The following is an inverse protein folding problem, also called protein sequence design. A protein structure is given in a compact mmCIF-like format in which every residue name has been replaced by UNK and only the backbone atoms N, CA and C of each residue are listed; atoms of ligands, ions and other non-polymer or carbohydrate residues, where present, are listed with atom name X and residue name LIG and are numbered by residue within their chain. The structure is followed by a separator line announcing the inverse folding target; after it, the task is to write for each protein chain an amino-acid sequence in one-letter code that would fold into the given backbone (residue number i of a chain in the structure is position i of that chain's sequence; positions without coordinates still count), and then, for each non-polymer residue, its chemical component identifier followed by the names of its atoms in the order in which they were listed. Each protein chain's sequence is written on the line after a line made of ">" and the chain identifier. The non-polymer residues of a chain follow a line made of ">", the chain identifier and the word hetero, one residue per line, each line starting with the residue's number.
data_IF_588990012991
#
_entry.id   IF_588990012991
#
_cell.length_a   1.000
_cell.length_b   1.000
_cell.length_c   1.000
_cell.angle_alpha   90.00
_cell.angle_beta   90.00
_cell.angle_gamma   90.00
#
_symmetry.space_group_name_H-M   'P 1'
#
loop_
_entity.id
_entity.type
_entity.pdbx_description
1 polymer ?
#
# COMPACT_ATOMS: atom_id res chain seq x y z
N UNK A 1 -28.45 3.02 4.35
CA UNK A 1 -28.11 3.57 2.98
C UNK A 1 -28.02 5.16 3.27
N UNK A 2 -27.34 5.70 2.47
CA UNK A 2 -26.37 6.90 2.70
C UNK A 2 -27.28 7.78 1.62
N UNK A 3 -27.79 9.36 2.79
CA UNK A 3 -28.47 10.25 2.61
C UNK A 3 -27.54 11.56 1.71
N UNK A 4 -27.82 12.23 0.55
CA UNK A 4 -27.44 13.17 -0.17
C UNK A 4 -25.86 13.88 1.16
N UNK A 5 -27.07 14.22 2.29
CA UNK A 5 -26.25 14.95 3.23
C UNK A 5 -24.92 14.01 3.92
N UNK A 6 -24.98 12.54 4.23
CA UNK A 6 -24.32 11.72 4.19
C UNK A 6 -23.37 11.25 2.98
N UNK A 7 -23.27 11.85 1.69
CA UNK A 7 -22.38 11.92 0.71
C UNK A 7 -21.89 13.41 0.76
N UNK A 8 -22.61 14.49 1.13
CA UNK A 8 -21.47 15.56 1.42
C UNK A 8 -20.74 15.26 2.37
N UNK A 9 -21.01 14.40 3.42
CA UNK A 9 -19.78 14.22 4.89
C UNK A 9 -19.00 13.52 4.28
N UNK A 10 -19.05 12.62 3.68
CA UNK A 10 -17.57 11.78 3.05
C UNK A 10 -17.26 12.63 2.14
N UNK A 11 -17.80 13.18 1.29
CA UNK A 11 -16.33 14.07 0.29
C UNK A 11 -16.24 15.49 0.67
N UNK A 12 -16.99 15.69 1.52
CA UNK A 12 -16.54 17.73 1.63
C UNK A 12 -16.27 18.23 3.00
N UNK A 13 -16.39 16.67 4.21
CA UNK A 13 -16.28 16.65 5.61
C UNK A 13 -15.05 16.35 6.18
N UNK A 14 -14.57 16.79 7.00
CA UNK A 14 -13.41 16.70 8.02
C UNK A 14 -13.26 15.31 9.21
N UNK A 15 -14.12 14.35 9.00
CA UNK A 15 -14.55 13.26 9.80
C UNK A 15 -13.90 12.22 8.45
N UNK A 16 -13.04 11.13 9.49
CA UNK A 16 -12.20 9.90 8.39
C UNK A 16 -13.58 8.93 8.27
N UNK A 17 -14.29 8.62 8.07
CA UNK A 17 -15.47 7.37 7.66
C UNK A 17 -14.66 6.22 6.42
N UNK A 18 -13.68 5.87 6.71
CA UNK A 18 -13.40 4.89 5.69
C UNK A 18 -14.50 3.72 5.51
N UNK A 19 -14.92 3.63 4.08
CA UNK A 19 -15.61 2.23 3.44
C UNK A 19 -15.09 1.69 2.82
N UNK A 20 -15.14 0.36 3.87
CA UNK A 20 -14.50 -1.42 3.89
C UNK A 20 -15.51 -1.86 2.77
N UNK A 21 -14.60 -2.99 2.15
CA UNK A 21 -15.37 -3.85 0.97
C UNK A 21 -16.41 -4.71 2.02
N UNK A 22 -16.84 -5.61 0.94
CA UNK A 22 -17.73 -6.86 1.47
C UNK A 22 -16.93 -7.81 2.46
N UNK A 23 -15.46 -7.74 1.87
CA UNK A 23 -14.33 -8.56 3.17
C UNK A 23 -14.27 -7.87 4.10
N UNK A 24 -14.68 -6.51 4.47
CA UNK A 24 -13.95 -5.67 5.28
C UNK A 24 -12.31 -4.75 4.90
N UNK A 25 -12.18 -4.64 4.03
CA UNK A 25 -11.07 -4.68 3.87
C UNK A 25 -11.14 -2.30 2.71
N UNK A 26 -9.80 -1.66 3.32
CA UNK A 26 -10.02 -1.24 1.96
C UNK A 26 -7.95 -1.23 1.00
N UNK A 27 -8.27 -1.01 0.34
CA UNK A 27 -7.21 -0.90 -0.60
C UNK A 27 -6.01 0.44 -0.35
N UNK A 28 -4.65 -0.05 0.43
CA UNK A 28 -3.76 0.75 0.79
C UNK A 28 -2.83 1.12 -0.75
N UNK A 29 -2.47 2.62 -1.14
CA UNK A 29 -1.19 2.26 -2.01
C UNK A 29 -0.42 3.23 -1.02
N UNK A 30 1.26 2.40 -1.23
CA UNK A 30 2.59 3.38 -0.41
C UNK A 30 2.88 3.78 -1.62
N UNK A 31 3.39 4.89 -1.51
CA UNK A 31 4.40 5.64 -2.16
C UNK A 31 5.92 6.21 -1.27
N UNK A 32 6.83 6.23 -1.75
CA UNK A 32 8.07 6.30 -1.39
C UNK A 32 7.71 8.26 -1.12
N UNK A 33 8.24 8.76 0.16
CA UNK A 33 8.06 10.15 0.52
C UNK A 33 8.68 11.23 -0.09
N UNK A 34 10.15 11.00 -0.22
CA UNK A 34 10.54 11.61 -1.26
C UNK A 34 10.96 11.46 -2.84
N UNK A 35 10.69 10.67 -3.32
CA UNK A 35 10.93 10.11 -4.73
C UNK A 35 9.45 10.38 -5.65
N UNK A 36 8.23 9.98 -4.70
CA UNK A 36 6.67 9.71 -4.97
C UNK A 36 6.69 8.36 -6.18
N UNK A 37 7.56 7.32 -6.20
CA UNK A 37 7.85 6.12 -6.28
C UNK A 37 6.32 5.32 -6.09
N UNK A 38 5.67 4.75 -6.89
CA UNK A 38 4.79 3.79 -6.24
C UNK A 38 5.44 2.77 -5.31
N UNK A 39 5.16 2.46 -4.60
CA UNK A 39 6.06 1.07 -3.84
C UNK A 39 5.19 -0.41 -4.06
N UNK A 40 4.09 -0.25 -3.43
CA UNK A 40 3.46 -1.67 -3.18
C UNK A 40 1.92 -1.12 -2.82
N UNK A 41 1.06 -1.91 -3.37
CA UNK A 41 -0.55 -1.62 -2.81
C UNK A 41 -0.73 -3.04 -2.51
N UNK A 42 -1.15 -2.94 -1.37
CA UNK A 42 -1.98 -4.21 -0.48
C UNK A 42 -3.36 -3.67 0.64
N UNK A 43 -3.92 -4.34 1.12
CA UNK A 43 -5.01 -4.16 2.01
C UNK A 43 -4.87 -3.90 3.40
N UNK A 44 -5.61 -2.93 3.80
CA UNK A 44 -6.00 -3.14 5.75
C UNK A 44 -7.24 -3.44 5.61
N UNK A 45 -7.54 -4.08 6.87
CA UNK A 45 -8.93 -4.12 7.71
C UNK A 45 -9.33 -3.30 9.00
N UNK A 46 -10.13 -3.07 9.32
CA UNK A 46 -10.20 -1.74 10.15
C UNK A 46 -9.05 -1.93 11.07
N UNK A 47 -8.33 -2.67 12.11
CA UNK A 47 -7.46 -3.10 12.92
C UNK A 47 -6.24 -2.83 12.27
N UNK A 48 -6.01 -3.46 11.24
CA UNK A 48 -4.46 -2.51 10.60
C UNK A 48 -4.38 -1.12 10.42
N UNK A 49 -5.72 -0.33 9.51
CA UNK A 49 -5.51 0.95 9.48
C UNK A 49 -5.88 1.86 11.57
N UNK A 50 -5.93 1.44 12.07
CA UNK A 50 -6.26 1.91 13.48
C UNK A 50 -4.68 1.45 14.04
N UNK A 51 -4.13 0.30 13.36
CA UNK A 51 -2.43 0.29 13.99
C UNK A 51 -1.77 1.06 13.65
N UNK A 52 -1.72 1.14 12.01
CA UNK A 52 -1.30 2.12 11.38
C UNK A 52 -1.56 3.72 11.60
N UNK A 53 -2.70 4.66 11.88
CA UNK A 53 -2.72 5.65 12.73
C UNK A 53 -2.15 5.80 13.37
N UNK A 54 -2.14 4.90 14.72
CA UNK A 54 -1.88 5.10 16.35
C UNK A 54 -0.04 4.53 16.26
N UNK A 55 0.23 3.84 15.57
CA UNK A 55 1.47 3.66 15.58
C UNK A 55 2.40 4.55 14.66
N UNK A 56 2.09 4.97 13.56
CA UNK A 56 2.89 5.87 12.84
C UNK A 56 3.83 5.28 11.84
N UNK A 57 3.89 3.34 11.58
CA UNK A 57 4.22 2.31 11.14
C UNK A 57 3.06 1.74 9.94
N UNK A 58 3.12 1.80 8.68
CA UNK A 58 2.18 0.73 8.00
C UNK A 58 2.27 -0.81 8.54
N UNK A 59 0.65 -0.63 8.97
CA UNK A 59 0.10 -2.36 9.13
C UNK A 59 -0.68 -2.74 7.94
N UNK A 60 -0.83 -4.10 7.56
CA UNK A 60 -1.88 -4.09 6.58
C UNK A 60 -2.41 -5.86 6.62
N UNK A 61 -3.10 -5.78 6.30
CA UNK A 61 -4.23 -7.63 6.25
C UNK A 61 -3.59 -8.14 5.02
N UNK A 62 -3.38 -9.42 5.28
CA UNK A 62 -2.78 -10.43 4.43
C UNK A 62 -4.25 -11.40 4.11
N UNK A 63 -4.91 -11.09 2.54
CA UNK A 63 -6.07 -11.82 2.56
C UNK A 63 -5.61 -13.82 2.20
N UNK A 64 -4.81 -13.63 1.65
CA UNK A 64 -4.11 -15.10 1.88
C UNK A 64 -3.98 -16.02 2.97
N UNK A 65 -3.52 -14.91 4.32
CA UNK A 65 -3.20 -15.59 5.35
C UNK A 65 -4.31 -15.29 6.26
N UNK A 66 -5.16 -14.55 5.96
CA UNK A 66 -6.42 -14.10 7.10
C UNK A 66 -5.62 -13.51 8.33
N UNK A 67 -4.61 -12.88 7.97
CA UNK A 67 -4.08 -12.38 9.53
C UNK A 67 -3.52 -10.54 9.47
N UNK A 68 -3.34 -10.08 10.45
CA UNK A 68 -2.79 -8.58 10.14
C UNK A 68 -1.27 -9.00 10.41
N UNK A 69 -0.28 -7.81 9.76
CA UNK A 69 1.45 -7.94 9.43
C UNK A 69 1.76 -6.74 9.56
N UNK A 70 2.62 -6.04 10.23
CA UNK A 70 3.05 -4.78 10.50
C UNK A 70 4.27 -4.98 8.82
N UNK A 71 4.56 -4.11 8.21
CA UNK A 71 5.70 -4.14 7.13
C UNK A 71 6.72 -4.23 7.92
N UNK A 72 8.01 -4.73 7.34
CA UNK A 72 9.10 -5.03 7.59
C UNK A 72 9.31 -5.52 9.10
N UNK A 73 8.06 -6.52 9.94
CA UNK A 73 8.05 -7.61 10.82
C UNK A 73 8.96 -8.42 11.02
N UNK A 74 9.76 -9.20 9.87
CA UNK A 74 10.40 -10.41 9.49
C UNK A 74 11.64 -9.80 8.71
N UNK A 75 11.78 -8.66 8.18
CA UNK A 75 12.79 -7.94 7.37
C UNK A 75 13.32 -6.90 7.90
N UNK A 76 12.98 -6.19 8.86
CA UNK A 76 13.16 -4.64 9.35
C UNK A 76 13.03 -3.41 8.49
N UNK A 77 12.10 -4.00 7.46
CA UNK A 77 12.42 -2.96 6.23
C UNK A 77 10.61 -2.39 6.43
N UNK A 78 10.74 -1.39 7.39
CA UNK A 78 9.07 -0.90 7.86
C UNK A 78 8.98 0.06 7.41
N UNK A 79 7.81 0.56 7.01
CA UNK A 79 7.11 1.50 6.56
C UNK A 79 6.91 2.90 7.37
N UNK A 80 7.56 4.04 7.38
CA UNK A 80 6.69 4.91 8.79
C UNK A 80 6.60 6.27 7.97
N UNK A 81 5.08 6.47 8.20
CA UNK A 81 4.44 7.19 7.98
C UNK A 81 4.70 9.11 7.60
N UNK A 82 4.68 9.44 6.74
CA UNK A 82 4.68 10.76 6.53
C UNK A 82 3.59 11.31 6.30
N UNK A 83 3.37 10.57 5.77
CA UNK A 83 1.40 11.56 5.35
C UNK A 83 0.55 10.44 4.89
N UNK A 84 -0.69 10.40 5.65
CA UNK A 84 -1.68 9.39 5.04
C UNK A 84 -2.99 10.70 4.35
N UNK A 85 -3.49 10.05 3.13
CA UNK A 85 -4.75 11.16 2.33
C UNK A 85 -5.27 9.88 2.23
N UNK A 86 -6.75 10.32 2.46
CA UNK A 86 -8.27 9.15 1.69
C UNK A 86 -8.66 9.87 0.81
N UNK A 87 -8.86 8.52 -0.20
CA UNK A 87 -9.77 9.51 -1.57
C UNK A 87 -10.97 9.89 -1.55
N UNK A 88 -11.86 10.20 -2.75
CA UNK A 88 -12.96 11.14 -2.56
C UNK A 88 -14.29 10.45 -2.00
N UNK A 89 -14.06 9.55 -1.83
CA UNK A 89 -15.56 8.24 -1.43
C UNK A 89 -15.24 7.54 -0.10
N UNK A 90 -13.59 7.85 0.21
CA UNK A 90 -12.73 7.20 1.37
C UNK A 90 -13.19 5.55 1.53
N UNK A 91 -13.34 5.19 0.19
CA UNK A 91 -12.38 3.48 -0.05
C UNK A 91 -11.48 2.93 -0.27
N UNK A 92 -10.45 4.26 -0.18
CA UNK A 92 -8.91 4.04 -0.35
C UNK A 92 -7.72 4.51 0.12
N UNK A 93 -6.86 4.17 0.71
CA UNK A 93 -5.63 4.82 1.33
C UNK A 93 -4.78 5.54 0.59
N UNK A 94 -4.12 6.16 0.68
CA UNK A 94 -2.39 6.44 0.12
C UNK A 94 -1.69 6.99 1.35
N UNK A 95 -0.90 6.11 1.59
CA UNK A 95 0.75 6.70 2.67
C UNK A 95 1.61 7.16 1.49
N UNK A 96 2.24 8.00 2.42
CA UNK A 96 3.50 8.51 1.60
C UNK A 96 4.36 7.93 2.90
N UNK A 97 5.38 7.29 2.51
CA UNK A 97 6.67 6.82 4.07
C UNK A 97 7.59 6.90 3.51
N UNK A 98 8.60 6.86 4.30
CA UNK A 98 9.92 6.46 4.95
C UNK A 98 10.37 5.26 4.60
N UNK A 99 10.62 4.05 3.54
CA UNK A 99 10.83 2.76 3.38
C UNK A 99 12.38 2.33 3.92
N UNK A 100 12.43 2.14 5.31
CA UNK A 100 13.60 1.06 5.77
C UNK A 100 14.26 0.74 4.59
N UNK A 101 15.00 0.38 4.47
CA UNK A 101 16.31 -0.90 3.98
C UNK A 101 15.90 -0.61 2.44
N UNK A 102 15.59 0.80 2.02
CA UNK A 102 15.23 0.80 0.55
C UNK A 102 14.20 0.46 -0.57
N UNK A 103 13.58 -1.26 -0.32
CA UNK A 103 12.85 -2.30 -0.98
C UNK A 103 11.40 -2.42 -0.39
N UNK A 104 10.50 -2.16 -1.04
CA UNK A 104 9.43 -2.44 -0.48
C UNK A 104 9.05 -3.90 -0.63
N UNK A 105 9.05 -4.27 -2.13
CA UNK A 105 9.32 -6.18 -2.22
C UNK A 105 9.93 -6.93 -1.81
N UNK A 106 9.14 -7.98 -1.36
CA UNK A 106 10.25 -9.06 -0.86
C UNK A 106 10.82 -9.79 -1.80
N UNK A 107 10.71 -9.56 -2.85
CA UNK A 107 11.97 -9.72 -4.08
C UNK A 107 13.22 -9.06 -3.93
N UNK A 108 13.01 -8.15 -3.28
CA UNK A 108 14.69 -7.12 -2.85
C UNK A 108 14.41 -5.95 -3.97
N UNK A 109 13.19 -6.11 -4.79
CA UNK A 109 13.07 -4.62 -5.39
C UNK A 109 12.55 -3.56 -4.73
N UNK A 110 12.93 -2.12 -4.62
CA UNK A 110 12.33 -1.33 -4.63
C UNK A 110 10.83 -1.04 -4.11
N UNK A 111 10.45 -1.31 -6.11
CA UNK A 111 8.86 -1.14 -6.11
C UNK A 111 8.26 -2.48 -6.35
N UNK A 112 7.11 -3.16 -6.11
CA UNK A 112 6.71 -3.96 -6.21
C UNK A 112 6.16 -4.17 -8.13
N UNK A 113 6.46 -2.79 -8.63
CA UNK A 113 6.00 -2.62 -9.89
C UNK A 113 6.89 -2.66 -10.55
N UNK A 114 8.26 -3.43 -10.80
CA UNK A 114 9.33 -3.70 -11.60
C UNK A 114 9.04 -4.43 -12.61
N UNK A 115 8.17 -4.40 -13.40
CA UNK A 115 7.84 -5.10 -14.72
C UNK A 115 6.75 -3.89 -15.08
N UNK A 116 6.73 -3.88 -16.64
CA UNK A 116 5.84 -3.40 -17.47
C UNK A 116 5.00 -4.00 -18.63
N UNK A 117 3.64 -3.96 -18.59
CA UNK A 117 2.71 -4.27 -19.42
C UNK A 117 2.68 -3.68 -20.82
N UNK A 118 3.28 -4.20 -21.76
CA UNK A 118 2.81 -3.74 -23.41
C UNK A 118 1.51 -3.46 -23.59
N UNK A 119 1.53 -2.09 -24.12
CA UNK A 119 0.07 -1.72 -24.54
C UNK A 119 -0.61 -1.34 -25.77
N UNK A 120 -1.13 -1.41 -26.83
CA UNK A 120 -1.72 -0.89 -27.89
C UNK A 120 -0.95 -1.93 -29.19
N UNK A 121 0.13 -2.18 -29.08
CA UNK A 121 1.06 -2.44 -29.73
C UNK A 121 0.97 -4.31 -30.41
N UNK A 122 1.47 -5.01 -31.28
CA UNK A 122 1.51 -5.88 -32.00
C UNK A 122 2.39 -7.06 -30.37
N UNK A 123 2.72 -6.52 -29.53
CA UNK A 123 3.11 -7.22 -28.50
C UNK A 123 2.49 -7.02 -27.06
N UNK A 124 1.17 -6.61 -27.28
CA UNK A 124 0.32 -6.04 -26.19
C UNK A 124 0.25 -7.38 -24.75
N UNK A 125 0.32 -7.25 -23.66
CA UNK A 125 0.21 -8.27 -22.61
C UNK A 125 1.89 -8.85 -22.48
N UNK A 126 2.46 -8.60 -23.39
CA UNK A 126 4.12 -9.06 -22.60
C UNK A 126 4.21 -8.26 -21.40
N UNK A 127 5.19 -8.87 -20.47
CA UNK A 127 6.31 -8.06 -19.44
C UNK A 127 7.26 -8.03 -19.89
N UNK A 128 7.78 -6.52 -19.73
CA UNK A 128 9.04 -6.42 -19.26
C UNK A 128 9.64 -5.63 -17.95
N UNK A 129 10.92 -5.90 -17.74
CA UNK A 129 11.68 -5.53 -16.75
C UNK A 129 11.70 -3.95 -16.93
N UNK A 130 11.48 -3.32 -16.08
CA UNK A 130 11.54 -1.67 -15.72
C UNK A 130 12.40 -1.04 -14.98
N UNK A 131 12.42 -1.61 -13.80
CA UNK A 131 13.16 -1.41 -12.41
C UNK A 131 13.56 -2.68 -11.94
N UNK A 132 14.18 -3.48 -12.46
CA UNK A 132 14.83 -4.70 -12.26
C UNK A 132 15.91 -5.46 -11.07
N UNK A 133 16.85 -3.76 -10.71
CA UNK A 133 17.77 -4.49 -10.00
C UNK A 133 17.58 -4.14 -8.54
N UNK A 134 17.99 -5.33 -7.84
CA UNK A 134 17.55 -5.61 -6.25
C UNK A 134 18.08 -4.73 -5.05
N UNK A 135 17.58 -4.28 -4.23
CA UNK A 135 18.51 -3.31 -3.17
C UNK A 135 19.15 -4.19 -2.06
N UNK A 136 18.24 -5.74 -1.52
CA UNK A 136 18.49 -6.87 -1.27
C UNK A 136 18.33 -8.41 -1.57
N UNK A 137 19.32 -8.72 -1.15
CA UNK A 137 19.29 -10.62 -1.52
C UNK A 137 17.91 -11.08 -0.96
N UNK A 138 16.83 -11.74 -1.50
CA UNK A 138 15.73 -12.36 -0.31
C UNK A 138 16.67 -13.34 0.17
N UNK A 139 16.90 -14.27 -0.82
CA UNK A 139 17.38 -15.59 0.46
C UNK A 139 18.31 -14.84 1.54
N UNK A 140 18.73 -13.85 1.77
CA UNK A 140 19.82 -13.23 2.80
C UNK A 140 18.74 -13.05 4.47
N UNK A 141 17.26 -12.16 3.36
CA UNK A 141 16.74 -11.57 4.65
C UNK A 141 15.21 -12.20 5.11
N UNK A 142 14.98 -13.00 4.70
CA UNK A 142 13.93 -13.67 4.56
C UNK A 142 14.41 -15.45 4.43
N UNK A 143 15.56 -15.93 5.07
CA UNK A 143 15.81 -17.33 5.55
C UNK A 143 14.50 -17.84 6.43
#
# INVERSE_FOLDING_TARGET
>A
MSTSADINDIEEGLRFQPKFDAAGLVTCVATDAVSGVVLMVAHMNDEALRRTIASGEAWYFSRSRASLWRKGESSGHVQRIVEMRVDCDQDAIWIRVEQSGGAACHTGRRSCFYRAVATAEAKAGELSFVDADRVFDPEKVYR
#
